data_IF_999734848238
#
_entry.id   IF_999734848238
#
_cell.length_a   1.000
_cell.length_b   1.000
_cell.length_c   1.000
_cell.angle_alpha   90.00
_cell.angle_beta   90.00
_cell.angle_gamma   90.00
#
_symmetry.space_group_name_H-M   'P 1'
#
loop_
_entity.id
_entity.type
_entity.pdbx_description
1 polymer ?
#
# COMPACT_ATOMS: atom_id res chain seq x y z
N UNK A 1 -63.72 -8.78 -21.27
CA UNK A 1 -63.21 -8.13 -22.52
C UNK A 1 -62.03 -9.05 -22.39
N UNK A 2 -61.59 -10.14 -23.40
CA UNK A 2 -60.78 -10.72 -24.07
C UNK A 2 -59.51 -10.56 -23.99
N UNK A 3 -59.48 -9.46 -24.21
CA UNK A 3 -57.90 -8.42 -24.45
C UNK A 3 -57.29 -7.91 -22.71
N UNK A 4 -58.12 -7.64 -21.63
CA UNK A 4 -57.61 -7.17 -20.34
C UNK A 4 -57.53 -9.08 -20.08
N UNK A 5 -58.04 -10.32 -20.53
CA UNK A 5 -57.69 -11.35 -19.83
C UNK A 5 -56.33 -12.04 -20.21
N UNK A 6 -56.17 -11.60 -21.43
CA UNK A 6 -54.62 -11.94 -22.31
C UNK A 6 -53.59 -11.31 -21.57
N UNK A 7 -53.90 -9.77 -21.44
CA UNK A 7 -53.23 -8.81 -20.56
C UNK A 7 -52.46 -9.47 -19.71
N UNK A 8 -54.08 -10.03 -18.76
CA UNK A 8 -53.40 -10.17 -17.57
C UNK A 8 -52.69 -11.83 -17.20
N UNK A 9 -52.84 -12.56 -18.36
CA UNK A 9 -52.26 -14.20 -18.55
C UNK A 9 -50.56 -13.52 -19.25
N UNK A 10 -50.63 -12.82 -19.92
CA UNK A 10 -49.19 -12.36 -20.59
C UNK A 10 -48.40 -11.46 -18.48
N UNK A 11 -49.12 -10.85 -18.09
CA UNK A 11 -48.22 -10.18 -16.77
C UNK A 11 -47.78 -11.62 -15.77
N UNK A 12 -48.64 -12.56 -15.45
CA UNK A 12 -48.69 -13.43 -14.55
C UNK A 12 -47.72 -14.66 -15.38
N UNK A 13 -47.28 -14.81 -16.50
CA UNK A 13 -46.47 -15.44 -17.67
C UNK A 13 -44.61 -15.06 -17.20
N UNK A 14 -45.05 -12.99 -17.41
CA UNK A 14 -43.52 -12.80 -16.84
C UNK A 14 -43.18 -12.98 -15.87
N UNK A 15 -44.05 -12.87 -14.51
CA UNK A 15 -43.84 -12.95 -13.28
C UNK A 15 -43.19 -14.34 -13.12
N UNK A 16 -44.10 -15.17 -13.57
CA UNK A 16 -43.51 -16.93 -13.19
C UNK A 16 -41.83 -16.81 -13.72
N UNK A 17 -42.27 -16.11 -15.30
CA UNK A 17 -39.98 -16.53 -15.84
C UNK A 17 -39.29 -15.51 -14.52
N UNK A 18 -39.95 -14.50 -13.80
CA UNK A 18 -39.30 -13.72 -13.39
C UNK A 18 -38.62 -14.14 -11.91
N UNK A 19 -39.89 -14.73 -11.51
CA UNK A 19 -39.67 -15.71 -10.19
C UNK A 19 -38.47 -16.88 -10.22
N UNK A 20 -38.71 -17.82 -11.97
CA UNK A 20 -38.06 -18.81 -11.98
C UNK A 20 -36.50 -18.52 -11.98
N UNK A 21 -36.52 -17.24 -13.10
CA UNK A 21 -35.31 -16.56 -12.99
C UNK A 21 -34.43 -16.50 -11.31
N UNK A 22 -35.23 -15.37 -10.63
CA UNK A 22 -34.78 -15.35 -9.31
C UNK A 22 -34.46 -16.73 -8.05
N UNK A 23 -35.21 -17.60 -8.40
CA UNK A 23 -35.15 -18.81 -7.79
C UNK A 23 -33.61 -19.69 -8.19
N UNK A 24 -33.43 -19.25 -9.31
CA UNK A 24 -32.28 -20.12 -10.42
C UNK A 24 -30.67 -19.19 -9.71
N UNK A 25 -31.11 -17.85 -9.57
CA UNK A 25 -30.04 -17.31 -9.38
C UNK A 25 -30.13 -17.59 -7.61
N UNK A 26 -30.96 -17.59 -6.72
CA UNK A 26 -30.38 -17.71 -5.64
C UNK A 26 -30.52 -18.70 -4.52
N UNK A 27 -30.80 -19.99 -5.57
CA UNK A 27 -30.77 -21.04 -4.73
C UNK A 27 -29.48 -21.99 -5.82
N UNK A 28 -29.89 -21.85 -6.97
CA UNK A 28 -28.94 -23.22 -8.03
C UNK A 28 -27.43 -22.41 -7.90
N UNK A 29 -27.49 -21.41 -8.25
CA UNK A 29 -26.31 -20.37 -8.60
C UNK A 29 -25.74 -19.71 -7.31
N UNK A 30 -26.04 -19.72 -5.94
CA UNK A 30 -26.19 -19.45 -4.98
C UNK A 30 -24.74 -19.36 -4.63
N UNK A 31 -24.05 -20.46 -4.24
CA UNK A 31 -22.72 -20.44 -4.19
C UNK A 31 -21.54 -20.11 -5.14
N UNK A 32 -22.16 -19.68 -6.51
CA UNK A 32 -21.64 -19.49 -7.24
C UNK A 32 -21.23 -18.07 -7.26
N UNK A 33 -22.11 -17.31 -7.12
CA UNK A 33 -22.24 -15.82 -7.00
C UNK A 33 -21.81 -15.27 -5.59
N UNK A 34 -21.67 -16.51 -4.59
CA UNK A 34 -21.44 -15.62 -3.18
C UNK A 34 -19.74 -15.95 -3.60
N UNK A 35 -19.35 -16.92 -4.53
CA UNK A 35 -17.56 -16.95 -4.27
C UNK A 35 -17.07 -16.05 -5.23
N UNK A 36 -18.17 -15.58 -6.04
CA UNK A 36 -17.46 -14.45 -6.95
C UNK A 36 -17.48 -12.94 -6.14
N UNK A 37 -18.66 -13.27 -5.10
CA UNK A 37 -18.92 -11.68 -4.48
C UNK A 37 -17.38 -11.56 -3.27
N UNK A 38 -17.18 -12.62 -2.82
CA UNK A 38 -16.00 -12.96 -1.93
C UNK A 38 -14.76 -12.84 -2.32
N UNK A 39 -14.74 -13.15 -3.14
CA UNK A 39 -12.94 -12.88 -4.19
C UNK A 39 -13.35 -11.58 -4.54
N UNK A 40 -13.80 -10.77 -5.61
CA UNK A 40 -13.99 -9.48 -5.14
C UNK A 40 -13.51 -8.48 -4.50
N UNK A 41 -14.07 -9.18 -2.92
CA UNK A 41 -14.19 -8.52 -1.87
C UNK A 41 -13.13 -8.25 -0.84
N UNK A 42 -12.29 -9.16 -1.28
CA UNK A 42 -11.04 -10.16 -0.38
C UNK A 42 -9.81 -9.85 -1.31
N UNK A 43 -8.64 -8.36 -0.37
CA UNK A 43 -7.73 -8.90 -1.65
C UNK A 43 -6.34 -9.04 -0.22
N UNK A 44 -5.52 -9.60 -0.68
CA UNK A 44 -4.00 -9.99 -0.35
C UNK A 44 -3.30 -8.55 -0.78
N UNK A 45 -2.67 -8.41 1.23
CA UNK A 45 -2.01 -7.16 0.79
C UNK A 45 -0.63 -7.65 1.55
N UNK A 46 0.48 -7.34 0.60
CA UNK A 46 1.68 -7.73 1.21
C UNK A 46 2.43 -7.12 2.45
N UNK A 47 2.80 -7.40 3.26
CA UNK A 47 3.31 -6.46 4.79
C UNK A 47 4.90 -6.84 4.09
N UNK A 48 6.06 -6.49 3.77
CA UNK A 48 7.02 -5.79 3.88
C UNK A 48 7.75 -6.25 5.00
N UNK A 49 8.83 -7.46 4.91
CA UNK A 49 9.72 -7.58 5.87
C UNK A 49 10.68 -6.60 6.68
N UNK A 50 11.61 -6.38 7.67
CA UNK A 50 12.35 -6.21 8.33
C UNK A 50 13.60 -6.20 7.91
N UNK A 51 14.68 -5.53 7.05
CA UNK A 51 15.86 -5.82 6.33
C UNK A 51 16.66 -6.48 8.08
N UNK A 52 17.44 -7.64 7.75
CA UNK A 52 18.03 -7.85 8.74
C UNK A 52 19.47 -6.59 9.03
N UNK A 53 19.91 -6.62 10.39
CA UNK A 53 21.40 -5.86 10.11
C UNK A 53 22.81 -6.60 9.75
N UNK A 54 23.75 -5.20 9.51
CA UNK A 54 24.52 -6.08 9.11
C UNK A 54 25.76 -5.73 10.44
N UNK A 55 26.47 -6.57 11.01
CA UNK A 55 27.18 -6.58 12.01
C UNK A 55 28.87 -6.51 11.73
N UNK A 56 29.93 -6.36 12.06
CA UNK A 56 31.62 -6.74 12.08
C UNK A 56 31.47 -7.69 13.12
N UNK A 57 33.05 -8.11 12.83
CA UNK A 57 33.16 -9.51 13.70
C UNK A 57 33.24 -9.17 15.33
N UNK A 58 33.28 -7.37 15.95
CA UNK A 58 33.53 -7.25 17.18
C UNK A 58 31.99 -6.94 17.46
N UNK A 59 31.20 -6.75 16.29
CA UNK A 59 29.26 -6.14 16.80
C UNK A 59 29.00 -5.06 16.70
N UNK A 60 29.97 -4.50 15.69
CA UNK A 60 30.15 -2.92 15.48
C UNK A 60 28.99 -2.97 14.26
N UNK A 61 28.26 -1.77 14.87
CA UNK A 61 26.88 -1.94 13.61
C UNK A 61 27.28 -1.51 12.22
N UNK A 62 27.45 -2.04 10.82
CA UNK A 62 27.45 -1.48 10.06
C UNK A 62 26.30 -1.08 8.80
N UNK A 63 25.15 -1.80 8.75
CA UNK A 63 23.99 -1.41 8.31
C UNK A 63 22.74 -1.55 9.44
N UNK A 64 21.90 -0.68 9.49
CA UNK A 64 20.93 -0.50 10.18
C UNK A 64 19.93 0.10 9.48
N UNK A 65 18.51 -0.07 10.27
CA UNK A 65 17.10 0.54 9.99
C UNK A 65 16.87 1.86 10.87
N UNK A 66 16.76 2.97 9.95
CA UNK A 66 16.01 4.01 10.69
C UNK A 66 14.76 4.72 10.31
N UNK A 67 13.88 5.07 11.20
CA UNK A 67 12.85 5.14 10.85
C UNK A 67 12.91 6.54 10.27
N UNK A 68 12.42 6.90 8.89
CA UNK A 68 12.23 7.96 8.24
C UNK A 68 10.60 8.21 7.95
N UNK A 69 10.21 9.27 8.06
CA UNK A 69 8.91 9.82 8.20
C UNK A 69 8.46 10.52 6.70
N UNK A 70 7.54 10.18 6.20
CA UNK A 70 6.97 10.94 5.02
C UNK A 70 5.63 11.54 5.46
N UNK A 71 5.29 12.73 4.78
CA UNK A 71 4.10 13.64 4.56
C UNK A 71 3.44 12.85 3.68
N UNK A 72 2.28 12.46 3.76
CA UNK A 72 1.43 11.44 2.57
C UNK A 72 -0.09 12.51 2.94
N UNK A 73 -0.76 12.39 1.70
CA UNK A 73 -1.83 12.87 1.02
C UNK A 73 -3.49 11.87 0.51
N UNK A 74 -4.31 11.45 1.24
CA UNK A 74 -5.39 10.86 0.34
C UNK A 74 -6.32 12.14 -0.40
N UNK A 75 -6.08 12.32 -1.74
CA UNK A 75 -6.62 13.40 -2.42
C UNK A 75 -7.82 13.45 -2.13
N UNK A 76 -8.74 12.09 -1.84
CA UNK A 76 -10.43 11.87 -2.15
C UNK A 76 -10.85 12.35 -0.56
N UNK A 77 -9.88 12.92 0.73
CA UNK A 77 -10.16 13.41 1.84
C UNK A 77 -9.88 14.60 1.84
N UNK A 78 -9.30 15.12 1.46
CA UNK A 78 -8.94 16.79 1.13
C UNK A 78 -10.43 17.28 0.48
N UNK A 79 -10.58 18.39 1.28
CA UNK A 79 -11.57 19.48 0.08
C UNK A 79 -11.23 19.88 -0.84
N UNK A 80 -10.06 20.75 -0.45
CA UNK A 80 -9.56 21.45 -1.55
C UNK A 80 -7.92 20.64 -1.18
N UNK A 81 -7.22 20.62 -2.10
CA UNK A 81 -5.72 20.20 -2.29
C UNK A 81 -5.11 21.69 -2.00
N UNK A 82 -5.18 22.72 -3.20
CA UNK A 82 -4.22 23.48 -2.82
C UNK A 82 -4.45 24.44 -1.74
N UNK A 83 -5.54 24.81 -1.16
CA UNK A 83 -5.89 25.49 0.23
C UNK A 83 -5.04 24.64 1.13
N UNK A 84 -5.45 23.51 1.23
CA UNK A 84 -4.73 22.66 1.93
C UNK A 84 -2.95 22.38 2.12
N UNK A 85 -2.51 22.45 0.73
CA UNK A 85 -1.21 23.04 0.35
C UNK A 85 -0.53 24.04 1.24
N UNK A 86 -1.23 25.08 0.84
CA UNK A 86 -0.84 26.47 1.13
C UNK A 86 -0.97 26.65 3.20
N UNK A 87 -2.14 26.03 3.88
CA UNK A 87 -1.89 26.06 5.08
C UNK A 87 -0.90 25.16 5.75
N UNK A 88 -0.35 24.01 4.79
CA UNK A 88 0.63 23.06 5.35
C UNK A 88 1.98 23.51 5.36
N UNK A 89 2.21 24.76 4.12
CA UNK A 89 3.48 24.92 4.06
C UNK A 89 3.75 26.22 5.46
N UNK A 90 2.60 26.61 6.21
CA UNK A 90 2.58 27.37 7.37
C UNK A 90 3.73 26.30 8.27
N UNK A 91 3.37 25.30 7.94
CA UNK A 91 4.11 24.09 9.44
C UNK A 91 4.93 23.17 9.12
N UNK A 92 4.88 23.13 7.84
CA UNK A 92 6.35 22.55 7.39
C UNK A 92 7.02 22.88 5.81
N UNK A 93 8.04 23.18 5.60
CA UNK A 93 8.43 23.62 4.46
C UNK A 93 8.19 22.69 3.34
N UNK A 94 7.87 23.00 2.27
CA UNK A 94 7.48 22.18 1.35
C UNK A 94 8.25 22.79 -0.14
N UNK A 95 9.00 22.21 -0.29
CA UNK A 95 9.95 22.70 -1.49
C UNK A 95 8.69 22.47 -2.95
N UNK A 96 9.20 23.29 -4.28
CA UNK A 96 8.59 23.03 -5.42
C UNK A 96 8.86 21.82 -5.94
N UNK A 97 9.96 21.08 -6.10
CA UNK A 97 10.20 19.95 -6.21
C UNK A 97 9.23 18.85 -5.86
N UNK A 98 8.86 18.93 -4.69
CA UNK A 98 8.09 18.30 -3.77
C UNK A 98 6.63 18.58 -4.06
N UNK A 99 6.31 19.84 -4.56
CA UNK A 99 4.74 19.60 -5.26
C UNK A 99 4.71 19.27 -6.62
N UNK A 100 5.94 19.45 -7.33
CA UNK A 100 5.69 18.67 -8.79
C UNK A 100 5.96 17.05 -8.57
N UNK A 101 6.80 16.54 -7.64
CA UNK A 101 6.43 15.31 -7.62
C UNK A 101 5.46 14.57 -7.11
N UNK A 102 4.56 15.79 -6.36
CA UNK A 102 3.25 15.12 -5.72
C UNK A 102 2.42 15.16 -6.76
N UNK A 103 2.56 16.50 -7.46
CA UNK A 103 1.47 16.07 -8.79
C UNK A 103 1.70 15.53 -9.65
N UNK A 104 2.65 14.62 -10.09
CA UNK A 104 3.20 13.82 -10.77
C UNK A 104 2.30 12.75 -10.57
N UNK A 105 2.61 12.27 -8.96
CA UNK A 105 2.41 11.20 -8.30
C UNK A 105 0.63 10.54 -8.21
N UNK A 106 0.29 12.12 -7.84
CA UNK A 106 -1.41 12.12 -8.06
C UNK A 106 -2.17 12.03 -8.82
N UNK A 107 -1.74 12.07 -10.24
CA UNK A 107 -1.86 11.67 -11.86
C UNK A 107 -1.69 10.39 -12.03
N UNK A 108 -1.03 9.64 -11.36
CA UNK A 108 -0.46 7.93 -11.64
C UNK A 108 -1.59 6.74 -10.51
N UNK A 109 -1.43 7.79 -9.85
CA UNK A 109 -2.57 6.69 -8.58
C UNK A 109 -3.81 7.21 -8.66
N UNK A 110 -4.58 6.50 -7.90
CA UNK A 110 -6.17 6.58 -7.47
C UNK A 110 -6.72 7.75 -6.68
N UNK A 111 -7.66 8.40 -6.66
CA UNK A 111 -8.07 9.26 -5.43
C UNK A 111 -7.91 8.80 -3.98
N UNK A 112 -8.00 7.23 -3.73
CA UNK A 112 -7.84 7.53 -2.68
C UNK A 112 -6.91 6.44 -1.91
N UNK A 113 -5.78 6.76 -3.28
CA UNK A 113 -4.45 5.47 -2.65
C UNK A 113 -3.48 7.32 -1.83
N UNK A 114 -2.63 7.07 -1.07
CA UNK A 114 -2.23 7.68 -0.35
C UNK A 114 -0.80 8.21 -1.17
N UNK A 115 -0.46 9.64 -1.52
CA UNK A 115 -0.02 10.06 -1.91
C UNK A 115 1.34 11.17 -1.30
N UNK A 116 2.89 10.58 -1.94
CA UNK A 116 3.39 11.39 -0.77
C UNK A 116 3.74 12.95 -1.11
N UNK A 117 3.35 14.05 -0.27
CA UNK A 117 3.80 15.19 -0.66
C UNK A 117 5.45 15.25 -0.35
N UNK A 118 5.55 15.41 0.65
CA UNK A 118 7.69 15.86 1.46
C UNK A 118 7.85 13.98 2.11
N UNK A 119 9.14 13.59 1.65
CA UNK A 119 9.71 12.33 2.13
C UNK A 119 10.94 12.41 2.96
N UNK A 120 11.39 12.34 3.72
CA UNK A 120 12.68 12.33 5.05
C UNK A 120 12.19 13.63 5.69
N UNK A 121 11.33 13.93 5.74
CA UNK A 121 10.84 14.68 7.35
C UNK A 121 11.44 14.60 8.80
N UNK A 122 11.91 15.45 9.33
CA UNK A 122 12.48 15.24 10.36
C UNK A 122 11.61 14.51 11.51
N UNK A 123 11.91 14.22 13.12
CA UNK A 123 11.18 14.02 13.96
C UNK A 123 10.38 15.01 14.05
N UNK A 124 11.05 16.66 14.61
CA UNK A 124 10.28 17.60 15.12
C UNK A 124 9.32 17.98 13.85
N UNK A 125 9.76 18.18 12.55
CA UNK A 125 8.40 18.45 11.83
C UNK A 125 7.33 17.19 11.91
N UNK A 126 7.43 16.20 12.03
CA UNK A 126 6.81 15.24 12.10
C UNK A 126 5.71 15.54 13.53
N UNK A 127 6.47 15.56 14.84
CA UNK A 127 5.49 15.89 16.10
C UNK A 127 4.92 17.14 15.73
N UNK A 128 5.39 18.43 14.84
CA UNK A 128 5.01 19.90 14.43
C UNK A 128 3.95 19.64 14.16
N UNK A 129 3.30 18.82 13.15
CA UNK A 129 2.36 18.22 11.85
C UNK A 129 1.21 17.27 12.85
N UNK A 130 1.84 16.36 13.54
CA UNK A 130 0.53 15.82 14.69
C UNK A 130 0.02 16.48 15.63
N UNK A 131 0.41 17.53 16.21
CA UNK A 131 -0.42 18.49 16.80
C UNK A 131 -1.38 19.46 16.28
N UNK A 132 -1.07 19.60 15.03
CA UNK A 132 -2.21 20.10 13.65
C UNK A 132 -3.06 18.85 13.17
N UNK A 133 -2.59 17.66 12.72
CA UNK A 133 -3.02 16.64 12.02
C UNK A 133 -5.15 17.05 12.07
N UNK A 134 -5.28 17.62 13.37
CA UNK A 134 -7.14 17.54 13.49
C UNK A 134 -7.67 19.04 12.48
N UNK A 135 -6.77 19.53 11.72
CA UNK A 135 -6.84 21.05 10.82
C UNK A 135 -6.89 20.49 9.02
N UNK A 136 -6.18 19.13 9.20
CA UNK A 136 -5.89 18.59 8.00
C UNK A 136 -6.55 17.03 7.12
N UNK A 137 -7.80 16.93 7.38
CA UNK A 137 -8.24 15.87 7.18
C UNK A 137 -7.83 15.50 5.53
N UNK A 138 -7.55 14.12 5.57
CA UNK A 138 -6.59 13.37 4.69
C UNK A 138 -5.18 13.31 4.30
N UNK A 139 -4.36 14.36 5.37
CA UNK A 139 -3.42 14.17 5.90
C UNK A 139 -2.44 13.02 6.76
N UNK A 140 -1.42 12.43 6.57
CA UNK A 140 -1.20 11.55 7.70
C UNK A 140 0.84 11.48 7.55
N UNK A 141 1.11 11.11 8.28
CA UNK A 141 2.44 10.73 8.95
C UNK A 141 2.68 9.18 8.65
N UNK A 142 3.69 8.47 7.59
CA UNK A 142 3.66 7.57 7.31
C UNK A 142 5.00 7.24 7.67
N UNK A 143 5.48 6.42 8.89
CA UNK A 143 6.56 5.91 9.29
C UNK A 143 7.11 4.72 8.18
N UNK A 144 8.23 5.03 7.80
CA UNK A 144 8.95 3.81 6.89
C UNK A 144 10.34 3.62 7.42
N UNK A 145 10.72 2.09 7.18
CA UNK A 145 12.19 2.49 7.85
C UNK A 145 13.35 2.41 6.70
N UNK A 146 14.46 3.36 6.59
CA UNK A 146 14.75 3.43 5.71
C UNK A 146 16.24 2.59 6.00
N UNK A 147 17.33 1.98 5.27
CA UNK A 147 18.61 1.80 5.01
C UNK A 147 19.62 2.24 5.33
N UNK A 148 20.24 2.67 6.42
CA UNK A 148 21.28 3.50 6.78
C UNK A 148 22.57 2.38 6.94
N UNK A 149 23.70 3.25 6.80
CA UNK A 149 25.05 2.73 6.89
C UNK A 149 25.94 4.00 7.65
N UNK A 150 26.44 3.98 8.86
CA UNK A 150 27.05 4.45 9.82
C UNK A 150 28.16 5.21 9.40
N UNK A 151 29.10 4.44 8.36
CA UNK A 151 30.53 4.49 8.08
C UNK A 151 30.25 4.63 6.23
N UNK A 152 29.45 4.96 5.95
CA UNK A 152 29.82 5.37 4.43
C UNK A 152 30.53 4.88 3.29
N UNK A 153 31.48 5.74 3.65
CA UNK A 153 32.79 5.76 2.52
C UNK A 153 33.55 4.22 3.06
N UNK A 154 33.78 4.60 4.46
CA UNK A 154 34.78 3.72 4.69
C UNK A 154 34.54 1.91 4.47
N UNK A 155 33.08 1.41 4.55
CA UNK A 155 32.57 0.67 4.20
C UNK A 155 32.31 0.40 3.04
N UNK A 156 31.63 1.21 2.18
CA UNK A 156 30.58 0.93 1.20
C UNK A 156 31.20 -0.25 0.25
N UNK A 157 32.29 -0.47 -0.18
CA UNK A 157 32.78 -1.64 -0.67
C UNK A 157 32.65 -2.38 -0.81
N UNK A 158 32.45 -3.22 0.87
CA UNK A 158 32.31 -4.78 1.41
C UNK A 158 31.20 -4.62 1.87
N UNK A 159 30.32 -3.74 2.29
CA UNK A 159 29.17 -3.64 2.74
C UNK A 159 28.04 -3.21 1.51
N UNK A 160 28.46 -2.76 0.90
CA UNK A 160 27.66 -2.05 -0.46
C UNK A 160 26.55 -1.38 0.01
N UNK A 161 25.36 -1.40 -0.88
CA UNK A 161 24.06 -0.32 -0.76
C UNK A 161 23.02 -1.16 -0.81
N UNK A 162 21.55 -1.07 -0.90
CA UNK A 162 20.32 -1.13 -1.39
C UNK A 162 19.93 -0.38 -2.26
N UNK A 163 19.15 -0.54 -3.45
CA UNK A 163 18.59 0.15 -4.09
C UNK A 163 17.48 0.12 -4.32
N UNK A 164 16.75 0.53 -5.42
CA UNK A 164 15.26 0.01 -6.09
C UNK A 164 15.37 -1.72 -7.39
N UNK A 165 14.42 -2.19 -6.48
CA UNK A 165 13.89 -3.07 -7.46
C UNK A 165 13.69 -2.60 -8.78
N UNK A 166 14.76 -3.33 -10.02
CA UNK A 166 14.36 -3.02 -11.14
C UNK A 166 13.41 -4.18 -11.75
N UNK A 167 13.13 -3.83 -13.44
CA UNK A 167 12.34 -4.79 -13.89
C UNK A 167 13.50 -6.48 -14.04
N UNK A 168 14.80 -5.76 -14.44
CA UNK A 168 15.95 -7.01 -14.24
C UNK A 168 16.08 -7.74 -13.33
N UNK A 169 15.70 -7.37 -12.17
CA UNK A 169 16.00 -7.96 -11.02
C UNK A 169 14.85 -8.73 -10.67
N UNK A 170 13.95 -8.51 -11.00
CA UNK A 170 12.66 -9.29 -10.68
C UNK A 170 12.55 -10.40 -11.66
N UNK A 171 13.34 -11.04 -13.05
CA UNK A 171 13.60 -11.85 -13.21
C UNK A 171 14.54 -12.92 -12.50
N UNK A 172 15.17 -12.47 -11.72
CA UNK A 172 15.94 -13.53 -10.73
C UNK A 172 16.05 -13.23 -9.18
N UNK A 173 14.93 -12.52 -9.30
CA UNK A 173 14.31 -13.18 -7.37
C UNK A 173 12.97 -13.39 -7.63
N UNK A 174 12.44 -14.03 -6.36
CA UNK A 174 10.66 -14.35 -5.92
C UNK A 174 9.89 -13.62 -6.13
N UNK A 175 8.83 -13.24 -6.99
CA UNK A 175 8.44 -11.80 -7.20
C UNK A 175 7.38 -11.98 -5.86
N UNK A 176 7.08 -12.95 -5.81
CA UNK A 176 5.43 -13.13 -4.41
C UNK A 176 6.54 -12.79 -2.91
N UNK A 177 7.71 -13.53 -2.80
CA UNK A 177 8.29 -12.78 -1.90
C UNK A 177 8.92 -11.58 -1.23
N UNK A 178 9.28 -10.34 -2.83
CA UNK A 178 8.94 -9.17 -3.37
C UNK A 178 7.90 -8.36 -2.86
N UNK A 179 6.76 -8.74 -2.64
CA UNK A 179 5.54 -8.05 -3.39
C UNK A 179 5.57 -7.13 -1.69
N UNK A 180 5.25 -5.77 -2.06
CA UNK A 180 5.48 -4.54 -1.21
C UNK A 180 6.59 -4.42 -0.89
N UNK A 181 7.89 -4.84 -1.27
CA UNK A 181 9.20 -4.30 -0.65
C UNK A 181 9.62 -3.44 -2.60
N UNK A 182 10.43 -2.56 -2.01
CA UNK A 182 10.45 -1.40 -3.30
C UNK A 182 12.22 -1.24 -3.57
N UNK A 183 13.23 -2.13 -2.46
CA UNK A 183 14.31 -2.09 -2.43
C UNK A 183 15.38 -3.54 -2.17
N UNK A 184 16.30 -3.49 -2.66
CA UNK A 184 16.96 -4.69 -2.57
C UNK A 184 18.27 -4.43 -2.52
N UNK A 185 19.25 -5.36 -2.05
CA UNK A 185 20.94 -5.53 -2.00
C UNK A 185 21.69 -5.39 -3.78
N UNK A 186 22.04 -4.25 -4.10
CA UNK A 186 22.59 -4.63 -4.99
C UNK A 186 24.24 -4.44 -5.28
N UNK A 187 24.86 -4.79 -4.17
CA UNK A 187 26.08 -4.70 -4.44
C UNK A 187 26.78 -5.41 -2.65
N UNK A 188 27.97 -5.30 -2.96
CA UNK A 188 28.43 -6.08 -1.36
C UNK A 188 27.72 -7.14 -0.72
N UNK A 189 27.97 -6.94 0.73
CA UNK A 189 27.14 -8.16 1.61
C UNK A 189 25.78 -8.07 1.34
N UNK A 190 25.19 -6.67 1.46
CA UNK A 190 23.99 -6.21 0.83
C UNK A 190 23.21 -7.28 -0.08
N UNK A 191 23.77 -7.72 -1.05
CA UNK A 191 24.05 -8.36 -2.41
C UNK A 191 23.93 -9.56 -2.04
N UNK A 192 24.82 -10.44 -1.85
CA UNK A 192 25.31 -11.12 -1.40
C UNK A 192 24.40 -12.28 -0.54
N UNK A 193 24.23 -11.71 0.59
CA UNK A 193 23.41 -12.11 1.50
C UNK A 193 21.80 -11.50 1.58
N UNK A 194 21.52 -11.13 0.37
CA UNK A 194 19.95 -10.59 -0.24
C UNK A 194 18.99 -12.00 0.99
N UNK A 195 18.89 -13.08 0.32
CA UNK A 195 17.96 -13.92 0.73
C UNK A 195 17.93 -13.93 2.84
N UNK A 196 19.20 -13.92 2.99
CA UNK A 196 18.80 -13.63 4.72
C UNK A 196 18.64 -12.44 5.31
N UNK A 197 19.13 -11.30 4.45
CA UNK A 197 18.78 -9.92 4.72
C UNK A 197 17.54 -9.59 4.76
N UNK A 198 16.60 -10.24 3.23
CA UNK A 198 15.56 -9.38 3.42
C UNK A 198 14.67 -10.15 3.93
N UNK A 199 14.54 -11.35 4.55
CA UNK A 199 13.50 -12.20 5.69
C UNK A 199 12.66 -13.17 4.35
N UNK A 200 11.22 -12.85 5.04
CA UNK A 200 9.82 -13.12 4.43
C UNK A 200 8.71 -12.92 4.30
N UNK A 201 7.99 -12.20 3.30
CA UNK A 201 7.31 -11.41 3.12
C UNK A 201 5.96 -11.84 4.22
N UNK A 202 4.83 -10.88 4.81
CA UNK A 202 4.04 -11.32 5.66
C UNK A 202 2.91 -10.89 4.21
N UNK A 203 1.17 -11.61 5.13
CA UNK A 203 0.33 -11.01 3.92
C UNK A 203 -0.96 -10.70 5.06
N UNK A 204 -1.93 -9.69 4.75
CA UNK A 204 -2.66 -9.43 5.24
C UNK A 204 -4.11 -9.55 4.10
N UNK A 205 -4.72 -10.12 4.87
CA UNK A 205 -6.14 -10.37 3.79
C UNK A 205 -7.13 -9.25 4.78
N UNK A 206 -7.74 -8.59 3.77
CA UNK A 206 -8.24 -7.43 3.42
C UNK A 206 -9.97 -7.27 2.83
N UNK A 207 -11.04 -7.10 3.62
CA UNK A 207 -12.21 -6.72 2.79
C UNK A 207 -12.11 -5.48 1.93
N UNK A 208 -12.54 -5.46 1.28
CA UNK A 208 -12.53 -3.91 0.24
C UNK A 208 -14.01 -4.06 -0.25
N UNK A 209 -14.33 -2.61 -0.04
CA UNK A 209 -15.74 -2.05 -0.48
C UNK A 209 -15.69 -1.94 -2.17
N UNK A 210 -16.83 -1.43 -2.49
CA UNK A 210 -16.91 -1.77 -4.62
C UNK A 210 -15.75 -0.65 -5.20
N UNK A 211 -15.35 0.31 -4.19
CA UNK A 211 -14.11 1.34 -4.89
C UNK A 211 -12.98 0.85 -4.58
N UNK A 212 -12.82 -0.30 -3.80
CA UNK A 212 -11.53 -0.24 -3.18
C UNK A 212 -11.02 -0.38 -1.93
N UNK A 213 -11.75 0.61 -1.30
CA UNK A 213 -11.09 0.73 -0.01
C UNK A 213 -10.86 -0.11 0.92
N UNK A 214 -10.51 -0.65 2.13
CA UNK A 214 -10.16 -0.98 3.06
C UNK A 214 -11.16 -1.15 3.87
N UNK A 215 -12.21 -1.98 4.50
CA UNK A 215 -13.29 -1.73 4.95
C UNK A 215 -12.64 -2.27 6.25
N UNK A 216 -12.14 -3.72 6.22
CA UNK A 216 -11.55 -4.17 7.62
C UNK A 216 -10.30 -5.17 7.47
N UNK A 217 -9.78 -5.86 7.82
CA UNK A 217 -8.60 -6.77 8.48
C UNK A 217 -9.92 -8.07 8.57
N UNK A 218 -9.36 -8.79 7.66
CA UNK A 218 -9.97 -10.40 7.97
C UNK A 218 -8.87 -11.39 8.44
N UNK A 219 -7.52 -11.37 8.09
CA UNK A 219 -6.70 -12.22 8.52
C UNK A 219 -5.18 -11.92 8.77
N UNK A 220 -4.47 -11.60 9.34
CA UNK A 220 -2.95 -10.83 9.01
C UNK A 220 -1.76 -12.03 9.56
N UNK A 221 -1.24 -12.53 8.76
CA UNK A 221 0.18 -13.43 9.03
C UNK A 221 1.06 -12.40 8.97
N UNK A 222 1.88 -12.49 9.57
CA UNK A 222 3.62 -11.35 10.09
C UNK A 222 4.52 -11.25 9.02
N UNK A 223 5.30 -10.72 8.94
CA UNK A 223 6.38 -10.76 8.08
C UNK A 223 7.07 -11.22 8.99
N UNK A 224 8.12 -12.23 8.70
CA UNK A 224 9.10 -12.59 9.50
C UNK A 224 10.68 -12.00 8.67
N UNK A 225 11.14 -11.28 9.90
CA UNK A 225 12.15 -10.41 10.10
C UNK A 225 13.63 -10.91 8.98
N UNK A 226 14.21 -10.35 8.44
CA UNK A 226 15.46 -10.76 8.14
C UNK A 226 16.49 -10.58 9.23
N UNK A 227 17.62 -11.69 9.12
CA UNK A 227 19.22 -11.66 9.95
C UNK A 227 19.90 -10.94 9.91
#
# INVERSE_FOLDING_TARGET
>A
SNRAIVAGLLVIVALLVLLARLAQLQIAEHEHFTTLSKDNRVKLVPLPPTRGLIYDSNGVLLAENRPAYSLEMVPEQAHDIDDTLQRLAGIIEISEVDLERFNRLKQRKRRFDSVPIRTNISIEEAAGFAVHRHRFPGLDIKAQLLRHYPYREETSHVVGYVGRVSKRDLENIDASNYAGTSHMGKTGVEKSYEAVLHGAVGVQQVEVNSVGRVARVLEHDPPLPGQ
#
